data_IF_795930601708
#
_entry.id   IF_795930601708
#
_cell.length_a   1.000
_cell.length_b   1.000
_cell.length_c   1.000
_cell.angle_alpha   90.00
_cell.angle_beta   90.00
_cell.angle_gamma   90.00
#
_symmetry.space_group_name_H-M   'P 1'
#
loop_
_entity.id
_entity.type
_entity.pdbx_description
1 polymer ?
#
# COMPACT_ATOMS: atom_id res chain seq x y z
N UNK A 1 -12.33 -4.88 1.67
CA UNK A 1 -12.89 -6.05 1.84
C UNK A 1 -12.77 -6.83 2.93
N UNK A 2 -13.78 -7.80 3.40
CA UNK A 2 -14.04 -8.32 4.75
C UNK A 2 -14.48 -9.95 4.69
N UNK A 3 -13.95 -10.69 5.09
CA UNK A 3 -14.20 -12.17 5.06
C UNK A 3 -13.06 -12.90 6.89
N UNK A 4 -13.31 -14.17 6.72
CA UNK A 4 -12.87 -14.95 7.47
C UNK A 4 -10.91 -15.43 6.92
N UNK A 5 -10.30 -15.82 8.07
CA UNK A 5 -8.75 -16.08 7.36
C UNK A 5 -9.02 -17.28 6.28
N UNK A 6 -8.28 -17.19 5.79
CA UNK A 6 -7.92 -18.44 4.39
C UNK A 6 -9.28 -18.02 3.31
N UNK A 7 -10.05 -17.02 3.39
CA UNK A 7 -11.18 -17.00 2.89
C UNK A 7 -10.76 -16.12 0.99
N UNK A 8 -9.44 -16.24 0.78
CA UNK A 8 -8.68 -15.98 -0.59
C UNK A 8 -8.46 -14.12 -0.73
N UNK A 9 -9.02 -13.36 0.51
CA UNK A 9 -8.41 -11.98 0.27
C UNK A 9 -7.08 -11.35 -0.11
N UNK A 10 -6.22 -12.13 0.30
CA UNK A 10 -4.58 -11.78 0.08
C UNK A 10 -4.87 -12.33 -1.18
N UNK A 11 -5.04 -13.53 -1.87
CA UNK A 11 -5.22 -14.42 -2.87
C UNK A 11 -5.52 -13.00 -4.50
N UNK A 12 -6.62 -12.60 -4.19
CA UNK A 12 -7.31 -11.57 -5.37
C UNK A 12 -6.80 -10.47 -5.24
N UNK A 13 -6.34 -9.90 -3.80
CA UNK A 13 -5.25 -8.71 -3.96
C UNK A 13 -4.08 -8.50 -4.49
N UNK A 14 -3.74 -9.87 -4.39
CA UNK A 14 -2.28 -10.27 -5.26
C UNK A 14 -2.45 -10.59 -6.78
N UNK A 15 -3.57 -10.64 -7.39
CA UNK A 15 -3.81 -11.07 -9.09
C UNK A 15 -3.72 -9.50 -9.78
N UNK A 16 -4.31 -8.15 -8.67
CA UNK A 16 -4.28 -6.88 -9.30
C UNK A 16 -2.92 -6.49 -9.64
N UNK A 17 -1.57 -7.14 -9.17
CA UNK A 17 -0.72 -6.42 -9.37
C UNK A 17 0.49 -7.34 -9.90
N UNK A 18 0.37 -7.42 -11.28
CA UNK A 18 0.86 -9.11 -11.97
C UNK A 18 2.37 -9.23 -11.24
N UNK A 19 3.20 -8.18 -10.55
CA UNK A 19 4.34 -8.35 -10.27
C UNK A 19 4.86 -9.42 -9.33
N UNK A 20 3.70 -9.76 -8.22
CA UNK A 20 3.48 -10.16 -7.08
C UNK A 20 2.15 -11.56 -7.16
N UNK A 21 1.92 -11.72 -8.50
CA UNK A 21 0.46 -12.72 -8.68
C UNK A 21 0.88 -14.13 -8.21
N UNK A 22 -0.31 -15.00 -7.57
CA UNK A 22 0.26 -15.91 -7.55
C UNK A 22 0.19 -16.68 -9.03
N UNK A 23 1.65 -18.01 -8.92
CA UNK A 23 0.86 -18.69 -9.70
C UNK A 23 0.12 -19.64 -9.66
N UNK A 24 -0.71 -19.76 -11.09
CA UNK A 24 -1.56 -20.74 -11.16
C UNK A 24 -2.54 -20.76 -12.27
N UNK A 25 -3.74 -22.07 -12.77
CA UNK A 25 -4.24 -21.23 -13.79
C UNK A 25 -5.07 -20.13 -13.35
N UNK A 26 -5.13 -19.24 -14.30
CA UNK A 26 -6.52 -18.03 -13.79
C UNK A 26 -7.64 -17.78 -15.19
N UNK A 27 -8.30 -17.55 -14.78
CA UNK A 27 -9.52 -17.39 -15.52
C UNK A 27 -10.20 -15.58 -15.65
N UNK A 28 -10.54 -15.48 -16.36
CA UNK A 28 -10.96 -13.80 -16.73
C UNK A 28 -9.77 -12.94 -16.77
N UNK A 29 -10.28 -11.77 -16.79
CA UNK A 29 -9.00 -10.54 -16.91
C UNK A 29 -9.33 -9.44 -15.89
N UNK A 30 -7.88 -8.89 -15.20
CA UNK A 30 -8.07 -7.43 -14.20
C UNK A 30 -7.93 -6.82 -15.41
N UNK A 31 -8.87 -5.48 -15.12
CA UNK A 31 -8.83 -4.33 -15.80
C UNK A 31 -8.52 -3.25 -14.98
N UNK A 32 -7.65 -2.06 -15.44
CA UNK A 32 -7.26 -1.13 -15.53
C UNK A 32 -7.07 -0.37 -16.48
N UNK A 33 -7.91 1.05 -16.20
CA UNK A 33 -8.17 1.68 -17.08
C UNK A 33 -8.50 1.37 -18.40
N UNK A 34 -9.88 -0.15 -18.28
CA UNK A 34 -10.60 -0.26 -19.31
C UNK A 34 -9.43 -1.22 -20.02
N UNK A 35 -8.70 -1.89 -19.70
CA UNK A 35 -7.09 -2.31 -20.34
C UNK A 35 -6.47 -3.44 -19.09
N UNK A 36 -6.57 -4.78 -20.02
CA UNK A 36 -6.18 -6.46 -18.91
C UNK A 36 -4.75 -5.62 -18.61
N UNK A 37 -4.92 -5.75 -17.01
CA UNK A 37 -3.15 -5.33 -16.38
C UNK A 37 -2.01 -6.08 -16.57
N UNK A 38 -2.55 -7.34 -17.36
CA UNK A 38 -1.04 -7.73 -17.61
C UNK A 38 -0.35 -7.47 -19.14
N UNK A 39 -1.25 -6.11 -19.63
CA UNK A 39 -0.60 -5.36 -21.16
C UNK A 39 -0.13 -4.27 -21.01
N UNK A 40 -0.29 -3.92 -19.22
CA UNK A 40 0.43 -2.58 -18.77
C UNK A 40 2.01 -2.56 -19.08
N UNK A 41 2.55 -1.81 -19.24
CA UNK A 41 4.01 -1.37 -19.27
C UNK A 41 4.43 -1.88 -17.50
N UNK A 42 5.32 -3.05 -17.23
CA UNK A 42 5.74 -3.21 -16.28
C UNK A 42 6.26 -2.02 -15.24
N UNK A 43 7.12 -0.82 -16.02
CA UNK A 43 7.14 0.24 -15.23
C UNK A 43 6.04 1.44 -14.63
N UNK A 44 4.94 1.49 -16.01
CA UNK A 44 4.12 1.99 -15.58
C UNK A 44 3.06 1.07 -14.48
N UNK A 45 2.73 -0.23 -14.67
CA UNK A 45 2.73 -1.28 -13.64
C UNK A 45 3.11 -0.65 -12.03
N UNK A 46 4.42 -0.38 -11.79
CA UNK A 46 4.98 -0.63 -10.67
C UNK A 46 4.94 0.74 -10.24
N UNK A 47 4.52 2.17 -10.98
CA UNK A 47 4.40 3.13 -10.63
C UNK A 47 2.91 3.51 -10.19
N UNK A 48 2.26 2.98 -10.69
CA UNK A 48 0.96 3.28 -11.20
C UNK A 48 -0.35 2.35 -10.17
N UNK A 49 0.19 1.25 -9.46
CA UNK A 49 -0.78 0.37 -8.91
C UNK A 49 0.59 -0.04 -7.26
N UNK A 50 0.22 1.13 -6.51
CA UNK A 50 0.96 0.52 -5.09
C UNK A 50 0.32 -0.42 -4.43
N UNK A 51 1.29 -1.32 -3.78
CA UNK A 51 0.77 -2.67 -2.81
C UNK A 51 1.68 -2.73 -1.40
N UNK A 52 0.59 -2.33 -0.17
CA UNK A 52 1.66 -2.53 0.80
C UNK A 52 1.22 -3.64 1.58
N UNK A 53 1.98 -4.31 1.74
CA UNK A 53 2.02 -5.46 2.71
C UNK A 53 1.38 -5.86 4.34
N UNK A 54 1.13 -6.76 4.32
CA UNK A 54 0.51 -7.20 5.68
C UNK A 54 1.45 -6.70 7.02
N UNK A 55 3.01 -7.50 6.78
CA UNK A 55 4.14 -6.70 7.72
C UNK A 55 4.90 -5.74 6.73
N UNK A 56 5.24 -4.78 7.19
CA UNK A 56 6.33 -4.08 7.20
C UNK A 56 7.58 -4.35 7.02
N UNK A 57 8.01 -5.59 7.32
CA UNK A 57 9.37 -6.43 7.48
C UNK A 57 9.64 -7.17 5.89
N UNK A 58 8.68 -7.75 5.58
CA UNK A 58 9.07 -8.25 4.13
C UNK A 58 8.73 -7.41 3.15
N UNK A 59 8.48 -6.01 3.33
CA UNK A 59 8.56 -4.72 2.04
C UNK A 59 9.84 -4.32 2.36
N UNK A 60 10.10 -3.80 3.21
CA UNK A 60 11.16 -2.72 3.89
C UNK A 60 12.68 -3.46 3.24
N UNK A 61 13.37 -2.88 2.70
CA UNK A 61 14.75 -3.45 2.30
C UNK A 61 15.75 -2.50 2.88
N UNK A 62 16.25 -1.37 2.54
CA UNK A 62 16.99 -0.75 3.24
C UNK A 62 17.01 -0.27 4.70
N UNK A 63 17.94 0.01 5.24
CA UNK A 63 18.72 0.21 6.49
C UNK A 63 18.11 1.44 7.37
N UNK A 64 18.08 2.53 6.47
CA UNK A 64 17.15 3.98 6.65
C UNK A 64 16.31 4.57 6.42
N UNK A 65 15.23 5.61 6.74
CA UNK A 65 13.80 6.10 6.63
C UNK A 65 14.27 6.78 5.30
N UNK A 66 15.02 7.54 5.27
CA UNK A 66 15.69 8.18 3.76
C UNK A 66 15.71 7.52 2.72
N UNK A 67 16.62 6.61 2.64
CA UNK A 67 16.82 5.53 1.62
C UNK A 67 15.20 4.85 1.31
N UNK A 68 14.86 3.94 2.39
CA UNK A 68 13.48 3.28 2.15
C UNK A 68 12.70 4.07 1.09
N UNK A 69 12.48 5.39 1.39
CA UNK A 69 11.53 6.65 0.73
C UNK A 69 12.15 6.95 -0.56
N UNK A 70 13.31 6.59 -0.32
CA UNK A 70 13.64 7.07 -2.12
C UNK A 70 13.95 5.68 -3.06
N UNK A 71 14.36 4.78 -2.30
CA UNK A 71 14.47 3.31 -2.98
C UNK A 71 13.28 2.88 -4.07
N UNK A 72 12.46 3.57 -4.53
CA UNK A 72 11.33 3.36 -5.30
C UNK A 72 11.32 3.83 -6.74
N UNK A 73 11.65 5.04 -6.04
CA UNK A 73 11.48 5.96 -7.43
C UNK A 73 13.09 5.99 -8.13
N UNK A 74 14.48 5.90 -7.05
CA UNK A 74 15.73 5.49 -7.63
C UNK A 74 15.37 3.98 -8.95
N UNK A 75 14.56 3.50 -8.33
CA UNK A 75 14.45 1.96 -9.34
C UNK A 75 13.85 2.50 -10.30
N UNK A 76 13.32 3.13 -9.91
CA UNK A 76 12.26 3.27 -11.60
C UNK A 76 13.41 4.43 -12.50
N UNK A 77 14.39 4.87 -11.98
CA UNK A 77 15.08 5.46 -12.57
C UNK A 77 14.60 7.34 -12.77
N UNK A 78 14.27 7.30 -11.79
CA UNK A 78 13.70 8.92 -11.36
C UNK A 78 14.84 10.06 -11.38
N UNK A 79 14.83 10.82 -11.71
CA UNK A 79 16.15 12.23 -11.35
C UNK A 79 16.44 12.41 -9.90
N UNK A 80 17.67 12.48 -10.05
CA UNK A 80 18.12 13.00 -8.03
C UNK A 80 17.06 14.22 -7.46
N UNK A 81 16.65 15.24 -8.51
CA UNK A 81 15.83 16.66 -8.03
C UNK A 81 14.56 16.13 -7.58
N UNK A 82 14.35 15.40 -8.58
CA UNK A 82 12.56 15.54 -8.00
C UNK A 82 12.80 14.06 -7.33
N UNK A 83 13.64 13.48 -6.94
CA UNK A 83 13.63 12.12 -6.21
C UNK A 83 13.73 13.39 -4.48
N UNK A 84 14.08 13.97 -4.56
CA UNK A 84 14.22 14.86 -3.15
C UNK A 84 13.33 15.30 -2.95
N UNK A 85 12.68 15.95 -4.02
CA UNK A 85 11.27 16.50 -3.72
C UNK A 85 9.97 16.33 -3.10
N UNK A 86 10.10 15.11 -3.92
CA UNK A 86 9.12 14.04 -3.76
C UNK A 86 8.65 13.39 -2.56
N UNK A 87 10.15 13.38 -1.87
CA UNK A 87 10.42 12.26 -0.78
C UNK A 87 10.14 13.54 0.34
N UNK A 88 10.85 14.72 0.25
CA UNK A 88 10.45 15.94 1.31
C UNK A 88 8.91 16.12 1.22
N UNK A 89 8.21 16.61 0.09
CA UNK A 89 6.73 16.51 0.14
C UNK A 89 6.14 15.43 0.61
N UNK A 90 6.43 14.02 0.65
CA UNK A 90 5.53 12.97 1.57
C UNK A 90 6.01 12.76 2.80
N UNK A 91 7.01 13.33 2.88
CA UNK A 91 7.50 13.24 4.25
C UNK A 91 6.64 14.00 5.62
N UNK A 92 6.62 15.60 4.46
CA UNK A 92 5.95 16.34 5.26
C UNK A 92 4.45 15.93 5.05
N UNK A 93 3.93 15.74 4.42
CA UNK A 93 2.72 15.11 4.21
C UNK A 93 2.09 13.91 5.59
N UNK A 94 3.32 13.03 5.88
CA UNK A 94 2.75 11.77 6.63
C UNK A 94 3.56 12.25 7.86
N UNK A 95 4.02 13.35 7.57
CA UNK A 95 4.58 13.98 9.64
C UNK A 95 5.69 13.02 10.01
N UNK A 96 6.31 12.81 8.96
CA UNK A 96 7.88 11.62 9.66
C UNK A 96 9.19 12.67 9.53
N UNK A 97 9.02 13.66 9.07
CA UNK A 97 10.59 14.50 9.08
C UNK A 97 11.17 13.92 9.89
N UNK A 98 10.82 14.19 11.19
CA UNK A 98 11.79 14.17 12.70
C UNK A 98 12.37 12.01 12.14
N UNK A 99 11.82 11.26 11.65
CA UNK A 99 12.29 9.69 11.33
C UNK A 99 13.66 10.21 10.10
N UNK A 100 13.66 11.15 9.67
CA UNK A 100 14.38 11.11 8.01
C UNK A 100 15.56 10.21 8.26
N UNK A 101 16.26 10.90 9.27
CA UNK A 101 17.87 10.23 9.63
C UNK A 101 18.00 8.96 10.19
N UNK A 102 16.67 8.32 10.59
CA UNK A 102 17.15 6.95 11.68
C UNK A 102 16.98 6.22 11.09
N UNK A 103 17.64 5.30 11.30
CA UNK A 103 17.76 3.52 11.59
C UNK A 103 16.39 3.31 11.17
N UNK A 104 15.96 2.54 10.26
CA UNK A 104 14.46 2.10 10.76
C UNK A 104 14.43 0.67 12.12
N UNK A 105 15.35 0.12 12.13
CA UNK A 105 15.34 -0.58 13.66
C UNK A 105 14.94 0.13 14.47
N UNK A 106 15.03 1.45 14.62
CA UNK A 106 15.12 2.57 15.78
C UNK A 106 13.28 2.86 15.79
N UNK A 107 12.60 2.41 14.78
CA UNK A 107 11.22 2.89 14.93
C UNK A 107 10.21 1.65 15.57
N UNK A 108 9.41 2.29 15.92
CA UNK A 108 8.11 1.18 16.27
C UNK A 108 7.57 0.23 15.47
N UNK A 109 6.72 -0.83 15.89
CA UNK A 109 5.98 -1.66 14.36
C UNK A 109 5.30 -0.48 13.56
N UNK A 110 4.06 0.47 14.50
CA UNK A 110 3.42 1.49 13.70
C UNK A 110 3.94 2.63 12.99
N UNK A 111 5.45 2.67 13.47
CA UNK A 111 6.05 3.70 12.43
C UNK A 111 6.78 3.12 11.22
N UNK A 112 7.14 2.11 11.32
CA UNK A 112 7.52 0.82 10.06
C UNK A 112 6.53 0.77 8.83
N UNK A 113 5.11 0.79 9.73
CA UNK A 113 4.27 0.24 8.54
C UNK A 113 3.71 1.61 8.11
N UNK A 114 3.84 2.62 8.94
CA UNK A 114 3.64 4.52 7.75
C UNK A 114 4.53 4.45 7.33
N UNK A 115 5.92 4.35 7.67
CA UNK A 115 7.03 4.38 6.42
C UNK A 115 6.90 3.24 5.19
N UNK A 116 6.17 2.50 5.38
CA UNK A 116 6.08 1.47 4.03
C UNK A 116 4.79 1.87 3.60
N UNK A 117 3.78 2.13 4.11
CA UNK A 117 2.81 3.74 3.22
C UNK A 117 3.66 4.60 2.57
N UNK A 118 4.22 5.10 3.56
CA UNK A 118 5.12 6.83 2.93
C UNK A 118 5.85 6.51 1.70
N UNK A 119 6.13 4.99 1.74
CA UNK A 119 7.33 4.54 0.83
C UNK A 119 6.54 4.12 -0.81
N UNK A 120 5.17 3.45 -0.14
CA UNK A 120 4.68 3.28 -1.80
C UNK A 120 3.97 4.78 -2.15
N UNK A 121 3.65 5.37 -1.70
CA UNK A 121 3.00 6.86 -1.58
C UNK A 121 4.21 7.93 -2.43
N UNK A 122 5.06 7.59 -2.31
CA UNK A 122 5.88 8.67 -2.82
C UNK A 122 6.19 8.12 -4.14
N UNK A 123 5.92 6.96 -4.87
CA UNK A 123 5.81 6.92 -6.08
C UNK A 123 4.56 7.27 -6.75
N UNK A 124 3.44 8.03 -6.20
CA UNK A 124 2.35 9.12 -6.65
C UNK A 124 1.59 7.73 -7.39
N UNK A 125 1.07 6.61 -6.98
CA UNK A 125 0.18 5.40 -7.45
C UNK A 125 -0.88 6.48 -8.04
N UNK A 126 -2.13 5.25 -8.57
CA UNK A 126 -3.19 5.79 -8.91
C UNK A 126 -4.16 4.73 -8.04
N UNK A 127 -3.82 3.86 -7.64
CA UNK A 127 -4.35 3.05 -6.76
C UNK A 127 -3.61 2.79 -6.08
N UNK A 128 -3.93 2.50 -4.55
CA UNK A 128 -3.48 1.58 -3.42
C UNK A 128 -4.09 0.54 -3.33
N UNK A 129 -3.47 -0.86 -3.19
CA UNK A 129 -3.91 -2.10 -2.98
C UNK A 129 -3.29 -2.58 -1.26
N UNK A 130 -3.79 -2.51 -0.41
CA UNK A 130 -3.06 -2.95 0.84
C UNK A 130 -4.06 -4.01 1.50
N UNK A 131 -2.84 -5.63 1.91
CA UNK A 131 -3.36 -6.54 2.50
C UNK A 131 -3.56 -6.46 3.91
N UNK A 132 -4.44 -6.37 4.74
CA UNK A 132 -4.69 -6.06 6.24
C UNK A 132 -3.38 -5.72 6.94
N UNK A 133 -3.28 -4.47 6.64
CA UNK A 133 -2.54 -3.22 7.04
C UNK A 133 -1.95 -3.00 8.44
N UNK A 134 -3.65 -2.86 9.56
CA UNK A 134 -3.26 -2.97 10.52
C UNK A 134 -3.39 -3.77 11.29
N UNK A 135 -3.12 -5.22 11.22
CA UNK A 135 -3.50 -6.69 11.53
C UNK A 135 -2.15 -6.64 12.61
N UNK A 136 -1.10 -6.22 12.48
CA UNK A 136 -0.32 -6.55 13.78
C UNK A 136 0.43 -4.87 14.45
N UNK A 137 -0.47 -4.38 14.60
CA UNK A 137 -0.60 -3.11 14.94
C UNK A 137 -1.30 -2.85 16.14
N UNK A 138 -0.85 -2.09 17.66
CA UNK A 138 -1.45 -1.81 18.71
C UNK A 138 -2.99 -0.76 17.90
N UNK A 139 -4.02 -0.74 19.12
CA UNK A 139 -5.01 -0.22 18.74
C UNK A 139 -4.88 1.41 18.44
N UNK A 140 -3.98 2.17 19.16
CA UNK A 140 -3.90 3.27 18.77
C UNK A 140 -2.75 3.97 17.08
N UNK A 141 -1.93 3.01 17.10
CA UNK A 141 -1.02 2.86 15.78
C UNK A 141 -2.03 2.77 14.43
N UNK A 142 -3.18 1.69 14.61
CA UNK A 142 -4.11 1.14 13.95
C UNK A 142 -4.78 2.51 13.70
N UNK A 143 -5.45 3.06 14.58
CA UNK A 143 -6.61 4.38 14.20
C UNK A 143 -5.85 5.36 13.54
N UNK A 144 -4.40 5.83 14.02
CA UNK A 144 -3.72 6.41 12.92
C UNK A 144 -3.40 6.15 11.88
N UNK A 145 -3.06 4.86 11.47
CA UNK A 145 -2.96 4.45 10.18
C UNK A 145 -4.50 4.23 9.14
N UNK A 146 -5.23 4.28 9.86
CA UNK A 146 -6.48 4.45 9.34
C UNK A 146 -7.10 5.60 8.65
N UNK A 147 -6.73 6.52 9.93
CA UNK A 147 -7.01 8.38 9.43
C UNK A 147 -5.66 8.48 8.67
N UNK A 148 -4.54 7.40 8.26
CA UNK A 148 -3.81 8.69 7.03
C UNK A 148 -4.31 7.96 6.04
N UNK A 149 -5.42 7.08 6.06
CA UNK A 149 -5.88 6.46 4.53
C UNK A 149 -7.21 7.21 4.17
N UNK A 150 -7.78 7.70 5.59
CA UNK A 150 -8.77 8.07 4.82
C UNK A 150 -8.17 10.03 4.64
N UNK A 151 -7.23 10.32 4.73
CA UNK A 151 -6.31 11.56 4.66
C UNK A 151 -5.55 11.57 3.29
N UNK A 152 -5.27 10.39 2.85
CA UNK A 152 -5.22 10.15 1.30
C UNK A 152 -6.13 10.22 0.60
N UNK A 153 -6.93 9.36 0.85
CA UNK A 153 -8.69 9.76 -0.05
C UNK A 153 -8.71 11.15 -0.46
N UNK A 154 -9.15 11.67 0.94
CA UNK A 154 -9.51 12.89 0.96
C UNK A 154 -8.78 13.84 -0.20
N UNK A 155 -7.58 14.13 0.83
CA UNK A 155 -6.39 15.43 0.05
C UNK A 155 -6.02 14.86 -1.05
N UNK A 156 -6.07 13.63 -1.65
CA UNK A 156 -5.06 13.44 -2.46
C UNK A 156 -5.92 12.75 -3.46
N UNK A 157 -7.30 12.20 -3.41
CA UNK A 157 -8.32 11.60 -4.09
C UNK A 157 -7.63 10.42 -4.71
N UNK A 158 -6.80 9.62 -3.77
CA UNK A 158 -6.19 8.16 -3.96
C UNK A 158 -7.54 7.37 -4.05
N UNK A 159 -7.77 6.56 -5.06
CA UNK A 159 -8.59 5.32 -4.91
C UNK A 159 -7.51 4.10 -4.00
N UNK A 160 -8.04 3.77 -2.76
CA UNK A 160 -8.13 2.77 -2.18
C UNK A 160 -8.86 1.28 -2.06
N UNK A 161 -8.04 0.08 -1.97
CA UNK A 161 -8.59 -0.80 -2.06
C UNK A 161 -7.90 -2.02 -1.18
N UNK A 162 -8.92 -2.55 0.23
CA UNK A 162 -8.26 -2.85 0.94
C UNK A 162 -8.83 -3.73 1.63
N UNK A 163 -8.02 -4.69 2.24
CA UNK A 163 -8.60 -6.05 3.31
C UNK A 163 -8.54 -6.02 4.71
N UNK A 164 -9.33 -5.92 5.25
CA UNK A 164 -8.96 -5.75 6.85
C UNK A 164 -10.12 -6.87 7.76
N UNK A 165 -9.36 -6.94 8.83
CA UNK A 165 -10.31 -7.41 9.96
C UNK A 165 -11.13 -6.40 11.11
N UNK A 166 -10.73 -5.35 11.14
CA UNK A 166 -11.43 -4.13 11.85
C UNK A 166 -12.14 -3.22 11.09
N UNK A 167 -13.60 -3.81 10.99
CA UNK A 167 -14.84 -3.61 10.20
C UNK A 167 -15.54 -2.12 10.48
N UNK A 168 -15.32 -2.35 12.05
CA UNK A 168 -16.08 -0.87 12.29
C UNK A 168 -15.17 0.26 12.28
N UNK A 169 -14.08 0.19 12.41
CA UNK A 169 -13.30 1.52 11.96
C UNK A 169 -13.41 2.13 10.57
N UNK A 170 -13.33 1.10 9.55
CA UNK A 170 -13.25 1.46 8.20
C UNK A 170 -14.64 1.14 7.44
N UNK A 171 -15.87 0.90 8.30
CA UNK A 171 -17.07 0.70 7.25
C UNK A 171 -17.62 2.21 7.35
N UNK A 172 -17.59 2.73 7.79
CA UNK A 172 -18.23 4.40 7.90
C UNK A 172 -17.56 5.04 7.02
N UNK A 173 -16.11 4.92 6.48
CA UNK A 173 -14.91 5.39 5.77
C UNK A 173 -15.35 4.68 4.03
N UNK A 174 -15.71 3.79 4.17
CA UNK A 174 -15.77 3.12 2.84
C UNK A 174 -16.97 2.96 1.94
N UNK A 175 -16.28 3.26 0.73
CA UNK A 175 -17.58 3.34 -0.58
C UNK A 175 -18.43 2.20 -1.05
N UNK A 176 -17.61 1.40 -1.06
CA UNK A 176 -17.78 -0.21 -1.17
C UNK A 176 -17.30 -0.87 0.18
N UNK A 177 -18.10 -1.77 0.21
CA UNK A 177 -17.99 -3.60 0.84
C UNK A 177 -17.76 -4.48 -0.18
N UNK A 178 -17.02 -5.68 0.11
CA UNK A 178 -17.02 -6.34 -0.44
C UNK A 178 -17.04 -7.38 0.28
N UNK A 179 -17.68 -9.27 0.63
CA UNK A 179 -17.49 -9.75 1.19
C UNK A 179 -17.03 -11.05 0.90
N UNK A 180 -15.75 -11.80 1.34
CA UNK A 180 -15.14 -12.81 0.96
C UNK A 180 -15.30 -13.93 1.95
N UNK A 181 -16.21 -15.02 0.96
CA UNK A 181 -16.30 -16.32 1.82
C UNK A 181 -16.18 -17.41 0.69
N UNK A 182 -15.49 -17.85 1.18
CA UNK A 182 -14.90 -19.28 0.51
C UNK A 182 -14.25 -19.05 -1.17
N UNK A 183 -13.50 -18.13 -1.41
CA UNK A 183 -13.10 -17.92 -2.20
C UNK A 183 -14.16 -16.76 -3.32
N UNK A 184 -15.36 -17.00 -2.74
CA UNK A 184 -16.62 -15.89 -3.90
C UNK A 184 -16.26 -14.49 -3.09
N UNK A 185 -15.76 -13.38 -3.94
CA UNK A 185 -16.54 -12.04 -3.25
C UNK A 185 -18.36 -11.87 -3.81
N UNK A 186 -18.89 -11.44 -2.45
CA UNK A 186 -19.95 -10.74 -2.45
C UNK A 186 -20.52 -9.81 -2.21
#
# INVERSE_FOLDING_TARGET
MSGASGSGKTTLLRQLKPAIAPYGKRQGAVLYEGRPVEELEKRRAALEIGFVFQSPDAQIVTDRVSSELAFGLENAGVPPEEIRRRVAEMAGFFGIEGWYHKAIEALSGGQRQMLNLASVMVMNPKVLILDEPTSQLDPVSAGNFIGMLEKLNRELGQTILLTEHRQEELFPLADRIGMMELGRLK
#
